data_IF_566770951148
#
_entry.id   IF_566770951148
#
_cell.length_a   1.000
_cell.length_b   1.000
_cell.length_c   1.000
_cell.angle_alpha   90.00
_cell.angle_beta   90.00
_cell.angle_gamma   90.00
#
_symmetry.space_group_name_H-M   'P 1'
#
loop_
_entity.id
_entity.type
_entity.pdbx_description
1 polymer ?
#
# COMPACT_ATOMS: atom_id res chain seq x y z
N UNK A 1 -17.88 14.27 6.26
CA UNK A 1 -18.29 15.33 7.23
C UNK A 1 -17.69 15.04 8.45
N UNK A 2 -16.74 16.40 8.01
CA UNK A 2 -15.67 16.26 9.68
C UNK A 2 -16.27 16.57 10.72
N UNK A 3 -16.35 15.59 11.57
CA UNK A 3 -16.49 15.71 13.08
C UNK A 3 -15.66 16.64 13.92
N UNK A 4 -16.66 17.36 14.37
CA UNK A 4 -15.94 18.53 15.16
C UNK A 4 -15.45 18.22 16.90
N UNK A 5 -13.96 17.56 16.96
CA UNK A 5 -13.50 17.42 18.13
C UNK A 5 -13.34 18.43 18.94
N UNK A 6 -14.05 18.77 19.74
CA UNK A 6 -14.12 19.71 20.18
C UNK A 6 -14.12 21.10 19.96
N UNK A 7 -13.40 21.73 19.93
CA UNK A 7 -13.45 23.19 19.08
C UNK A 7 -12.62 23.35 18.04
N UNK A 8 -12.00 22.61 17.19
CA UNK A 8 -11.09 22.20 16.25
C UNK A 8 -12.20 21.70 14.73
N UNK A 9 -12.25 22.69 14.41
CA UNK A 9 -13.18 22.24 12.84
C UNK A 9 -12.81 21.61 11.72
N UNK A 10 -12.99 21.09 11.19
CA UNK A 10 -12.40 20.51 9.83
C UNK A 10 -11.34 19.00 10.52
N UNK A 11 -11.05 18.82 11.77
CA UNK A 11 -10.44 17.57 11.92
C UNK A 11 -11.37 16.21 12.12
N UNK A 12 -10.54 15.21 11.73
CA UNK A 12 -10.55 13.98 11.37
C UNK A 12 -9.89 12.80 12.05
N UNK A 13 -10.54 11.78 12.58
CA UNK A 13 -10.01 10.80 13.44
C UNK A 13 -10.60 9.19 12.36
N UNK A 14 -10.06 8.31 11.68
CA UNK A 14 -10.29 6.76 11.56
C UNK A 14 -9.12 6.00 11.75
N UNK A 15 -9.87 5.08 12.86
CA UNK A 15 -9.75 3.98 13.77
C UNK A 15 -10.29 2.60 13.26
N UNK A 16 -9.58 2.40 12.22
CA UNK A 16 -10.24 0.68 11.47
C UNK A 16 -9.60 -0.50 11.18
N UNK A 17 -10.19 -1.11 12.01
CA UNK A 17 -8.88 -2.64 12.05
C UNK A 17 -10.01 -3.83 11.59
N UNK A 18 -9.75 -4.27 10.62
CA UNK A 18 -10.43 -5.74 9.75
C UNK A 18 -10.00 -6.66 9.90
N UNK A 19 -11.07 -7.48 9.77
CA UNK A 19 -9.92 -9.30 10.15
C UNK A 19 -11.19 -10.15 8.98
N UNK A 20 -10.52 -10.46 8.15
CA UNK A 20 -10.77 -11.14 6.66
C UNK A 20 -10.38 -12.66 6.56
N UNK A 21 -10.71 -13.92 6.31
CA UNK A 21 -10.27 -14.65 6.19
C UNK A 21 -10.99 -15.42 4.83
N UNK A 22 -10.10 -15.22 4.23
CA UNK A 22 -10.49 -16.10 2.34
C UNK A 22 -9.66 -16.96 2.36
N UNK A 23 -9.87 -18.08 1.55
CA UNK A 23 -9.41 -19.14 0.95
C UNK A 23 -8.26 -20.16 2.21
N UNK A 24 -8.52 -20.04 3.74
CA UNK A 24 -7.79 -20.65 4.67
C UNK A 24 -6.82 -19.96 5.35
N UNK A 25 -6.50 -18.32 4.74
CA UNK A 25 -5.52 -17.38 5.08
C UNK A 25 -6.27 -16.45 5.80
N UNK A 26 -5.54 -15.98 7.20
CA UNK A 26 -6.16 -14.81 7.84
C UNK A 26 -5.26 -13.61 7.65
N UNK A 27 -6.27 -12.26 7.54
CA UNK A 27 -5.78 -11.27 7.14
C UNK A 27 -6.10 -10.13 8.59
N UNK A 28 -5.34 -9.51 8.97
CA UNK A 28 -5.86 -8.47 9.77
C UNK A 28 -5.38 -7.10 9.07
N UNK A 29 -6.37 -6.46 8.61
CA UNK A 29 -6.06 -4.97 8.34
C UNK A 29 -6.53 -4.12 8.73
N UNK A 30 -5.34 -2.77 8.82
CA UNK A 30 -5.45 -1.75 9.70
C UNK A 30 -5.34 -0.83 8.79
N UNK A 31 -6.63 0.71 9.17
CA UNK A 31 -6.39 2.28 8.16
C UNK A 31 -7.14 2.90 9.33
N UNK A 32 -5.57 3.46 9.79
CA UNK A 32 -5.49 4.91 10.78
C UNK A 32 -5.47 6.28 9.57
N UNK A 33 -6.26 7.37 10.42
CA UNK A 33 -5.77 8.15 9.61
C UNK A 33 -6.08 9.47 10.63
N UNK A 34 -5.22 10.53 11.00
CA UNK A 34 -5.74 12.01 11.40
C UNK A 34 -5.52 12.52 9.98
N UNK A 35 -7.04 13.23 9.98
CA UNK A 35 -6.92 14.49 8.78
C UNK A 35 -7.35 15.76 8.95
N UNK A 36 -6.79 16.99 8.83
CA UNK A 36 -7.67 18.33 9.06
C UNK A 36 -7.74 18.85 7.80
N UNK A 37 -9.13 19.45 7.20
CA UNK A 37 -9.48 20.28 6.48
C UNK A 37 -10.04 21.02 6.69
N UNK A 38 -9.92 22.48 6.17
CA UNK A 38 -10.62 23.72 6.32
C UNK A 38 -10.65 24.26 4.71
N UNK A 39 -10.86 25.62 4.53
CA UNK A 39 -11.49 26.15 3.17
C UNK A 39 -9.87 26.18 2.15
N UNK A 40 -8.74 26.10 2.97
CA UNK A 40 -7.28 26.89 2.71
C UNK A 40 -6.46 25.10 2.29
N UNK A 41 -6.56 24.23 3.74
CA UNK A 41 -5.43 23.26 3.42
C UNK A 41 -6.47 22.42 3.87
N UNK A 42 -5.78 20.76 3.04
CA UNK A 42 -6.05 19.57 3.62
C UNK A 42 -4.67 19.02 4.06
N UNK A 43 -4.50 18.31 5.22
CA UNK A 43 -3.63 18.26 6.10
C UNK A 43 -3.87 16.25 6.17
N UNK A 44 -2.84 15.56 6.19
CA UNK A 44 -3.57 13.77 6.50
C UNK A 44 -1.94 13.10 6.47
N UNK A 45 -2.10 12.74 7.42
CA UNK A 45 -1.46 11.60 8.07
C UNK A 45 -2.13 9.98 8.41
N UNK A 46 -1.64 9.43 7.37
CA UNK A 46 -2.57 7.88 7.40
C UNK A 46 -1.69 6.67 7.53
N UNK A 47 -1.93 5.73 7.96
CA UNK A 47 -1.17 4.30 8.10
C UNK A 47 -2.18 3.56 7.28
N UNK A 48 -2.02 2.40 6.91
CA UNK A 48 -2.84 1.32 5.94
C UNK A 48 -1.30 0.05 6.00
N UNK A 49 -2.31 -1.19 6.43
CA UNK A 49 -1.71 -2.62 6.62
C UNK A 49 -2.96 -3.03 5.87
N UNK A 50 -3.00 -3.51 4.53
CA UNK A 50 -3.73 -3.87 3.45
C UNK A 50 -3.25 -5.46 3.14
N UNK A 51 -4.09 -6.78 3.58
CA UNK A 51 -2.99 -7.99 3.24
C UNK A 51 -3.62 -8.60 1.85
N UNK A 52 -4.60 -7.75 1.56
CA UNK A 52 -5.76 -8.27 0.55
C UNK A 52 -4.98 -7.57 -0.97
N UNK A 53 -4.44 -6.32 -0.55
CA UNK A 53 -3.85 -5.74 -1.84
C UNK A 53 -2.56 -5.48 -1.91
N UNK A 54 -1.66 -6.13 -0.39
CA UNK A 54 -0.57 -6.13 -0.76
C UNK A 54 0.06 -5.20 0.22
N UNK A 55 -0.05 -4.30 0.52
CA UNK A 55 0.16 -2.86 0.78
C UNK A 55 0.21 -2.61 2.10
N UNK A 56 1.69 -2.05 2.37
CA UNK A 56 1.66 -1.41 4.03
C UNK A 56 2.25 0.03 3.88
N UNK A 57 2.16 1.18 4.33
CA UNK A 57 2.45 2.18 4.56
C UNK A 57 1.96 3.30 5.28
N UNK A 58 2.89 4.67 5.89
CA UNK A 58 2.74 5.57 6.58
C UNK A 58 3.16 7.23 5.34
N UNK A 59 1.89 7.49 5.26
CA UNK A 59 1.72 8.41 4.64
C UNK A 59 1.48 9.50 5.25
N UNK A 60 2.01 10.98 4.91
CA UNK A 60 1.82 12.21 5.24
C UNK A 60 1.46 13.47 4.02
N UNK A 61 0.17 13.56 3.80
CA UNK A 61 0.32 14.80 2.77
C UNK A 61 0.25 15.88 3.19
N UNK A 62 0.45 17.24 2.40
CA UNK A 62 0.17 18.43 2.38
C UNK A 62 -0.27 18.84 1.83
N UNK A 63 -1.41 19.51 0.98
CA UNK A 63 -2.02 20.08 -0.19
C UNK A 63 -2.91 21.70 0.23
N UNK A 64 -2.89 22.17 -0.92
CA UNK A 64 -3.46 23.91 -0.72
C UNK A 64 -4.63 23.46 -1.55
N UNK A 65 -5.48 23.65 -1.13
CA UNK A 65 -6.92 23.57 -1.52
C UNK A 65 -7.35 24.94 -2.16
N UNK A 66 -7.65 24.76 -3.92
CA UNK A 66 -8.14 26.11 -4.00
C UNK A 66 -9.81 25.86 -4.40
N UNK A 67 -10.95 27.06 -3.69
CA UNK A 67 -12.19 26.72 -4.13
C UNK A 67 -12.69 27.53 -5.05
N UNK A 68 -13.22 26.98 -6.32
CA UNK A 68 -13.98 27.31 -7.67
C UNK A 68 -14.73 27.85 -7.20
N UNK A 69 -15.80 27.55 -6.47
CA UNK A 69 -17.20 27.67 -5.96
C UNK A 69 -17.77 26.91 -4.89
N UNK A 70 -18.68 26.85 -4.70
CA UNK A 70 -18.99 26.04 -3.04
C UNK A 70 -19.32 24.28 -3.28
N UNK A 71 -19.20 24.08 -4.84
CA UNK A 71 -19.15 22.87 -5.22
C UNK A 71 -17.95 22.25 -5.31
N UNK A 72 -17.21 22.91 -6.16
CA UNK A 72 -15.76 22.36 -7.09
C UNK A 72 -14.62 23.12 -6.01
N UNK A 73 -13.51 22.12 -5.89
CA UNK A 73 -12.71 22.79 -5.48
C UNK A 73 -11.20 21.92 -6.00
N UNK A 74 -10.36 22.26 -6.42
CA UNK A 74 -8.75 21.70 -7.07
C UNK A 74 -7.89 21.74 -5.35
N UNK A 75 -7.15 20.96 -5.18
CA UNK A 75 -5.74 20.82 -4.41
C UNK A 75 -4.72 20.27 -5.21
N UNK A 76 -3.60 20.68 -4.65
CA UNK A 76 -2.28 20.29 -4.88
C UNK A 76 -1.06 20.50 -3.51
N UNK A 77 -0.22 19.74 -3.90
CA UNK A 77 0.78 19.96 -3.20
C UNK A 77 1.54 18.52 -2.94
N UNK A 78 2.05 18.09 -1.87
CA UNK A 78 3.23 16.46 -1.46
C UNK A 78 2.70 16.13 -0.82
N UNK A 79 3.23 14.75 -0.97
CA UNK A 79 2.77 13.55 -0.02
C UNK A 79 4.27 13.09 0.03
N UNK A 80 4.72 12.66 1.25
CA UNK A 80 5.38 11.81 1.87
C UNK A 80 5.22 10.61 2.38
N UNK A 81 5.53 9.36 1.57
CA UNK A 81 5.20 7.51 2.07
C UNK A 81 6.59 7.07 2.12
N UNK A 82 6.32 6.84 3.35
CA UNK A 82 7.28 5.88 3.97
C UNK A 82 6.94 4.27 3.85
N UNK A 83 6.96 3.09 2.74
CA UNK A 83 6.17 1.73 2.19
C UNK A 83 7.35 0.66 2.65
N UNK A 84 6.32 -0.78 3.03
CA UNK A 84 6.98 -1.34 3.45
C UNK A 84 6.18 -2.69 2.57
N UNK A 85 7.06 -3.89 2.18
CA UNK A 85 6.14 -4.61 1.28
C UNK A 85 5.44 -5.65 2.34
N UNK A 86 4.70 -5.55 1.99
CA UNK A 86 3.47 -6.10 2.95
C UNK A 86 3.34 -7.99 2.15
N UNK A 87 3.11 -8.90 3.16
CA UNK A 87 3.34 -10.23 2.62
C UNK A 87 4.59 -10.62 1.34
N UNK A 88 5.46 -9.79 1.29
CA UNK A 88 6.30 -10.30 0.54
C UNK A 88 7.08 -11.51 0.52
N UNK A 89 7.15 -12.96 -0.16
CA UNK A 89 8.40 -13.22 -0.12
C UNK A 89 8.97 -14.00 -0.90
N UNK A 90 10.04 -13.29 -0.59
CA UNK A 90 11.30 -13.46 -1.66
C UNK A 90 11.52 -14.85 -1.92
N UNK A 91 11.11 -16.25 -1.57
CA UNK A 91 11.72 -17.75 -2.30
C UNK A 91 10.55 -17.85 -3.19
N UNK A 92 9.31 -17.32 -2.82
CA UNK A 92 7.85 -17.49 -3.57
C UNK A 92 7.96 -17.01 -4.96
N UNK A 93 8.99 -16.01 -5.13
CA UNK A 93 9.00 -14.84 -6.06
C UNK A 93 9.90 -15.77 -6.81
N UNK A 94 11.16 -15.58 -6.02
CA UNK A 94 12.37 -16.41 -6.80
C UNK A 94 11.77 -17.80 -7.56
N UNK A 95 10.93 -18.61 -6.93
CA UNK A 95 10.55 -19.90 -7.54
C UNK A 95 9.41 -19.58 -8.92
N UNK A 96 9.34 -18.84 -8.40
CA UNK A 96 8.24 -18.44 -9.71
C UNK A 96 9.12 -17.94 -11.14
N UNK A 97 10.09 -17.02 -11.10
CA UNK A 97 11.36 -16.42 -11.84
C UNK A 97 11.79 -17.61 -12.34
N UNK A 98 12.00 -18.90 -11.73
CA UNK A 98 13.23 -19.66 -11.46
C UNK A 98 12.81 -20.69 -12.18
N UNK A 99 10.96 -21.30 -12.36
CA UNK A 99 10.13 -22.23 -13.01
C UNK A 99 10.39 -23.14 -11.77
N UNK A 100 10.51 -23.47 -10.21
CA UNK A 100 10.33 -24.26 -9.52
C UNK A 100 11.20 -24.87 -9.19
N UNK A 101 12.77 -24.52 -9.64
CA UNK A 101 14.15 -25.62 -9.84
C UNK A 101 14.58 -25.63 -8.03
N UNK A 102 15.33 -26.76 -7.79
CA UNK A 102 15.72 -26.91 -6.25
C UNK A 102 16.41 -25.85 -5.98
N UNK A 103 15.90 -25.58 -4.35
CA UNK A 103 17.42 -24.36 -3.96
C UNK A 103 19.01 -24.35 -3.84
N UNK A 104 19.01 -25.42 -4.32
CA UNK A 104 20.80 -25.92 -4.30
C UNK A 104 20.99 -24.55 -6.01
N UNK A 105 20.34 -24.69 -6.71
CA UNK A 105 20.31 -23.51 -7.79
C UNK A 105 20.35 -22.21 -6.98
N UNK A 106 19.44 -21.45 -6.22
CA UNK A 106 20.11 -20.33 -5.45
C UNK A 106 21.03 -20.33 -4.47
N UNK A 107 21.30 -21.42 -4.21
CA UNK A 107 22.84 -20.96 -3.17
C UNK A 107 23.88 -21.51 -4.60
N UNK A 108 24.00 -21.85 -5.82
CA UNK A 108 24.93 -21.69 -7.04
C UNK A 108 24.77 -20.19 -7.25
N UNK A 109 23.68 -19.21 -7.40
CA UNK A 109 23.51 -18.00 -7.78
C UNK A 109 24.50 -17.36 -6.74
N UNK A 110 24.00 -17.63 -5.10
CA UNK A 110 24.92 -16.36 -4.47
C UNK A 110 26.18 -16.99 -3.82
N UNK A 111 27.10 -17.71 -5.48
CA UNK A 111 28.31 -17.75 -5.40
C UNK A 111 28.96 -19.19 -4.39
N UNK A 112 27.81 -20.47 -4.21
CA UNK A 112 28.64 -21.50 -3.46
C UNK A 112 28.84 -22.51 -4.53
N UNK A 113 29.52 -23.96 -4.24
CA UNK A 113 30.30 -23.90 -4.82
C UNK A 113 30.21 -25.71 -4.62
N UNK A 114 29.86 -26.69 -5.80
CA UNK A 114 29.57 -27.91 -5.78
C UNK A 114 30.30 -28.58 -6.30
N UNK A 115 30.79 -29.62 -5.58
CA UNK A 115 31.82 -30.84 -6.35
C UNK A 115 30.99 -31.92 -6.59
N UNK A 116 29.99 -32.41 -6.79
CA UNK A 116 29.51 -33.64 -7.47
C UNK A 116 29.98 -34.84 -6.86
N UNK A 117 31.47 -34.61 -7.69
CA UNK A 117 31.72 -36.34 -7.74
C UNK A 117 32.86 -36.48 -6.44
N UNK A 118 33.20 -35.32 -5.59
CA UNK A 118 33.59 -35.57 -3.98
C UNK A 118 32.14 -35.47 -2.92
N UNK A 119 31.19 -35.16 -3.34
CA UNK A 119 30.42 -34.58 -2.27
C UNK A 119 30.80 -33.94 -1.80
N UNK A 120 31.22 -32.56 -2.25
CA UNK A 120 31.80 -31.40 -1.37
C UNK A 120 31.58 -30.05 -1.78
N UNK A 121 31.19 -29.40 -0.76
CA UNK A 121 30.13 -28.22 -1.02
C UNK A 121 31.22 -26.96 -0.67
N UNK A 122 30.91 -26.11 -0.93
CA UNK A 122 32.06 -24.84 -0.68
C UNK A 122 31.29 -23.07 -1.10
N UNK A 123 31.04 -22.61 0.55
CA UNK A 123 30.51 -21.30 0.55
C UNK A 123 31.18 -20.42 -0.54
N UNK A 124 30.96 -19.20 -0.75
CA UNK A 124 31.15 -18.01 -1.57
C UNK A 124 32.40 -17.69 -1.84
N UNK A 125 33.02 -17.84 0.07
CA UNK A 125 34.68 -17.55 0.40
C UNK A 125 35.36 -18.82 -0.14
N UNK A 126 35.36 -20.16 -0.73
CA UNK A 126 35.42 -21.35 -0.81
C UNK A 126 36.12 -22.40 0.26
N UNK A 127 35.14 -21.74 1.39
CA UNK A 127 35.56 -22.54 2.46
C UNK A 127 34.54 -23.87 2.49
N UNK A 128 34.96 -25.47 2.52
CA UNK A 128 34.20 -26.71 2.83
C UNK A 128 33.30 -26.27 3.93
N UNK A 129 31.98 -26.17 3.58
CA UNK A 129 30.54 -25.82 4.53
C UNK A 129 29.74 -27.27 4.54
N UNK A 130 29.78 -28.54 3.66
CA UNK A 130 29.37 -29.91 3.84
C UNK A 130 30.18 -30.76 2.98
N UNK A 131 30.42 -32.12 3.44
CA UNK A 131 30.44 -33.27 2.54
C UNK A 131 29.80 -34.28 2.87
N UNK A 132 28.68 -34.02 2.80
CA UNK A 132 27.63 -34.85 2.50
C UNK A 132 26.20 -34.03 1.36
N UNK A 133 25.01 -34.39 0.72
CA UNK A 133 24.28 -34.29 0.37
C UNK A 133 23.04 -34.16 1.68
N UNK A 134 23.34 -34.50 2.35
CA UNK A 134 22.08 -34.26 3.75
C UNK A 134 22.39 -33.06 4.26
N UNK A 135 23.95 -33.36 4.73
CA UNK A 135 24.11 -31.79 5.23
C UNK A 135 24.09 -30.63 4.79
N UNK A 136 24.42 -30.96 3.21
CA UNK A 136 23.56 -29.80 2.43
C UNK A 136 22.33 -29.24 2.94
N UNK A 137 21.83 -30.04 1.93
CA UNK A 137 20.05 -29.61 2.01
C UNK A 137 19.40 -29.43 3.35
N UNK A 138 19.77 -29.76 4.80
CA UNK A 138 19.08 -29.96 5.87
C UNK A 138 19.96 -29.08 6.62
N UNK A 139 21.29 -28.14 6.48
CA UNK A 139 21.86 -27.31 7.28
C UNK A 139 22.10 -25.77 6.05
N UNK A 140 23.10 -26.37 4.93
CA UNK A 140 23.77 -25.24 4.32
C UNK A 140 22.55 -24.66 3.91
N UNK A 141 21.85 -24.84 2.97
CA UNK A 141 20.56 -24.51 2.24
C UNK A 141 19.41 -23.94 3.42
N UNK A 142 18.86 -24.32 4.22
CA UNK A 142 18.26 -23.37 5.26
C UNK A 142 18.78 -21.90 5.61
N UNK A 143 20.17 -22.09 5.78
CA UNK A 143 20.54 -21.03 5.93
C UNK A 143 20.98 -20.41 4.89
N UNK A 144 21.25 -20.70 3.97
CA UNK A 144 21.20 -19.85 2.32
C UNK A 144 19.90 -18.76 2.10
N UNK A 145 18.76 -19.71 2.14
CA UNK A 145 17.22 -19.41 2.29
C UNK A 145 17.07 -18.16 3.05
N UNK A 146 17.47 -18.33 4.45
CA UNK A 146 17.48 -17.65 4.94
C UNK A 146 18.01 -16.55 5.08
N UNK A 147 19.07 -16.21 4.81
CA UNK A 147 20.47 -15.14 4.24
C UNK A 147 19.55 -14.31 2.75
N UNK A 148 19.33 -15.34 1.91
CA UNK A 148 18.36 -14.52 1.01
C UNK A 148 17.09 -13.99 1.10
N UNK A 149 16.03 -14.31 2.14
CA UNK A 149 15.13 -13.73 2.48
C UNK A 149 15.51 -12.43 3.49
N UNK A 150 16.24 -12.62 4.30
CA UNK A 150 16.07 -11.06 5.35
C UNK A 150 16.95 -9.97 4.08
N UNK A 151 18.11 -10.50 3.61
CA UNK A 151 18.91 -9.35 2.02
C UNK A 151 17.63 -8.33 1.63
N UNK A 152 16.66 -9.41 0.51
CA UNK A 152 15.83 -9.23 -0.03
C UNK A 152 14.85 -8.57 0.59
N UNK A 153 14.27 -8.76 1.75
CA UNK A 153 13.32 -7.58 2.94
C UNK A 153 14.20 -6.62 3.12
N UNK A 154 15.53 -6.94 3.41
CA UNK A 154 15.79 -5.23 3.76
C UNK A 154 16.28 -4.41 2.41
N UNK A 155 16.54 -4.88 1.28
CA UNK A 155 16.72 -3.97 0.53
C UNK A 155 15.33 -3.30 -0.16
N UNK A 156 14.30 -4.13 0.37
CA UNK A 156 12.81 -3.72 0.04
C UNK A 156 12.26 -2.81 1.02
N UNK A 157 13.10 -3.20 2.00
CA UNK A 157 12.74 -2.05 3.35
C UNK A 157 12.82 -0.72 3.37
N UNK A 158 11.58 -0.02 3.62
CA UNK A 158 11.16 1.48 3.62
C UNK A 158 12.27 2.11 2.67
N UNK A 159 11.56 2.27 1.39
CA UNK A 159 11.15 2.89 0.69
C UNK A 159 10.16 4.46 0.36
N UNK A 160 11.34 5.47 1.15
CA UNK A 160 11.12 6.58 1.25
C UNK A 160 10.67 7.55 -0.08
N UNK A 161 9.28 8.08 -0.12
CA UNK A 161 8.92 8.53 -2.02
C UNK A 161 8.61 9.60 -0.90
N UNK A 162 8.44 10.59 -2.64
CA UNK A 162 8.21 11.97 -2.53
C UNK A 162 7.56 12.07 -3.75
N UNK A 163 6.14 12.82 -3.50
CA UNK A 163 5.33 12.67 -4.67
C UNK A 163 4.38 14.19 -4.92
N UNK A 164 4.53 14.99 -5.98
CA UNK A 164 3.53 15.93 -5.75
C UNK A 164 2.09 15.34 -5.82
N UNK A 165 1.13 16.10 -5.41
CA UNK A 165 -0.06 15.17 -5.41
C UNK A 165 -1.12 16.52 -6.13
N UNK A 166 -1.60 16.30 -6.99
CA UNK A 166 -2.77 16.92 -7.72
C UNK A 166 -4.77 16.02 -7.51
N UNK A 167 -5.54 17.34 -7.07
CA UNK A 167 -7.01 16.57 -7.14
C UNK A 167 -7.82 17.29 -6.80
N UNK A 168 -9.38 17.31 -7.30
CA UNK A 168 -10.21 17.99 -7.49
C UNK A 168 -11.18 16.96 -6.03
N UNK A 169 -12.43 18.09 -5.64
CA UNK A 169 -13.35 17.79 -4.83
C UNK A 169 -14.54 18.21 -5.43
N UNK A 170 -15.53 17.27 -5.48
CA UNK A 170 -16.98 18.26 -6.27
C UNK A 170 -18.08 17.51 -5.13
N UNK A 171 -19.04 18.47 -4.25
CA UNK A 171 -19.84 18.26 -3.67
C UNK A 171 -21.41 19.14 -4.25
N UNK A 172 -22.14 18.01 -4.41
CA UNK A 172 -23.72 18.12 -4.93
C UNK A 172 -24.67 18.19 -3.68
N UNK A 173 -25.57 19.40 -2.99
CA UNK A 173 -26.44 18.51 -2.20
C UNK A 173 -27.67 19.48 -2.69
N UNK A 174 -28.73 18.67 -2.44
CA UNK A 174 -30.18 19.11 -2.44
C UNK A 174 -30.95 18.50 -1.38
N UNK A 175 -32.45 19.06 -1.23
CA UNK A 175 -33.03 18.83 -0.32
C UNK A 175 -32.86 17.00 0.73
N UNK A 176 -32.83 15.72 -0.28
CA UNK A 176 -32.64 14.77 -0.49
C UNK A 176 -31.76 14.40 -1.05
N UNK A 177 -30.60 14.59 -1.90
CA UNK A 177 -30.08 13.94 -2.31
C UNK A 177 -28.74 14.54 -2.10
N UNK A 178 -27.50 14.20 -2.14
CA UNK A 178 -26.25 14.52 -2.00
C UNK A 178 -24.95 13.26 -2.69
N UNK A 179 -23.96 14.69 -3.30
CA UNK A 179 -23.19 13.42 -3.75
C UNK A 179 -21.56 14.06 -3.79
N UNK A 180 -21.13 13.54 -3.57
CA UNK A 180 -19.44 13.98 -3.39
C UNK A 180 -18.51 12.56 -4.23
N UNK A 181 -17.77 13.52 -5.19
CA UNK A 181 -17.02 13.00 -6.18
C UNK A 181 -15.30 13.63 -6.07
N UNK A 182 -14.58 12.46 -6.21
CA UNK A 182 -13.37 12.73 -5.62
C UNK A 182 -12.41 12.60 -6.37
N UNK A 183 -10.95 13.01 -6.84
CA UNK A 183 -9.42 12.23 -7.05
C UNK A 183 -8.89 12.56 -7.02
N UNK A 184 -7.94 11.93 -7.23
CA UNK A 184 -6.12 12.43 -6.53
C UNK A 184 -5.26 11.67 -7.68
N UNK A 185 -4.32 12.34 -8.03
CA UNK A 185 -3.06 12.09 -9.18
C UNK A 185 -2.06 12.49 -8.25
N UNK A 186 -0.86 11.57 -8.71
CA UNK A 186 0.45 11.34 -8.02
C UNK A 186 1.75 11.26 -9.44
N UNK A 187 1.74 12.39 -10.20
CA UNK A 187 2.24 12.38 -11.53
C UNK A 187 4.12 11.68 -11.24
N UNK A 188 4.29 12.44 -10.04
CA UNK A 188 5.93 12.52 -10.19
C UNK A 188 5.97 11.69 -8.58
N UNK A 189 6.92 10.56 -8.53
CA UNK A 189 7.71 9.89 -7.64
C UNK A 189 8.92 9.89 -7.25
N UNK A 190 9.48 10.60 -6.28
CA UNK A 190 10.89 10.31 -6.22
C UNK A 190 11.18 9.23 -5.18
N UNK A 191 12.17 8.09 -5.27
CA UNK A 191 12.46 7.43 -4.49
C UNK A 191 13.93 7.15 -3.89
N UNK A 192 13.60 7.01 -2.01
CA UNK A 192 14.95 7.21 -1.81
C UNK A 192 16.51 8.35 -2.58
N UNK A 193 15.26 9.67 -3.11
CA UNK A 193 16.12 10.87 -3.84
C UNK A 193 16.27 10.24 -4.72
N UNK A 194 15.56 9.42 -5.15
CA UNK A 194 16.39 8.94 -7.07
C UNK A 194 14.94 8.77 -7.50
N UNK A 195 14.65 9.61 -9.06
CA UNK A 195 13.77 9.49 -9.69
C UNK A 195 13.85 8.39 -10.51
N UNK A 196 12.80 7.67 -10.37
CA UNK A 196 12.42 6.12 -11.05
C UNK A 196 11.03 5.60 -11.44
N UNK A 197 11.00 6.01 -12.75
CA UNK A 197 9.85 5.21 -13.66
C UNK A 197 9.40 4.09 -14.05
N UNK A 198 10.74 3.00 -13.81
CA UNK A 198 10.82 1.74 -13.96
C UNK A 198 10.56 0.66 -13.07
N UNK A 199 11.37 1.27 -11.75
CA UNK A 199 11.06 0.89 -10.61
C UNK A 199 9.83 0.56 -9.94
N UNK A 200 8.59 2.26 -10.20
CA UNK A 200 7.70 1.82 -9.41
C UNK A 200 6.42 1.83 -11.06
N UNK A 201 5.67 0.90 -10.98
CA UNK A 201 4.48 0.37 -11.43
C UNK A 201 4.87 -0.24 -12.81
N UNK A 202 5.81 -0.98 -12.99
CA UNK A 202 6.10 -1.58 -14.22
C UNK A 202 6.49 -0.73 -15.37
N UNK A 203 6.93 0.40 -14.81
CA UNK A 203 6.81 1.69 -15.95
C UNK A 203 6.09 2.80 -16.52
N UNK A 204 4.81 2.27 -15.08
CA UNK A 204 3.60 3.45 -15.37
C UNK A 204 3.84 4.64 -13.99
N UNK A 205 4.14 5.65 -14.77
CA UNK A 205 4.55 6.93 -14.04
C UNK A 205 3.11 7.70 -12.88
N UNK A 206 2.22 7.00 -12.85
CA UNK A 206 1.00 7.51 -12.07
C UNK A 206 0.31 6.97 -11.30
N UNK A 207 -0.17 6.94 -9.97
CA UNK A 207 -0.88 6.62 -8.78
C UNK A 207 -1.64 7.49 -8.97
N UNK A 208 -3.22 7.07 -9.21
CA UNK A 208 -4.49 7.53 -8.67
C UNK A 208 -5.18 7.49 -8.19
N UNK A 209 -6.30 7.76 -7.33
CA UNK A 209 -7.46 7.25 -6.77
C UNK A 209 -8.72 8.04 -7.31
N UNK A 210 -9.46 7.57 -7.16
CA UNK A 210 -10.71 8.11 -7.31
C UNK A 210 -12.16 7.83 -7.03
N UNK A 211 -13.48 8.54 -6.24
CA UNK A 211 -14.24 7.72 -5.93
C UNK A 211 -15.52 8.67 -6.17
N UNK A 212 -16.67 8.09 -5.84
CA UNK A 212 -17.84 8.94 -5.90
C UNK A 212 -19.13 8.38 -4.62
N UNK A 213 -19.50 8.87 -3.76
CA UNK A 213 -20.44 8.32 -2.90
C UNK A 213 -21.66 9.42 -3.46
N UNK A 214 -23.11 8.36 -3.30
CA UNK A 214 -24.17 8.74 -3.50
C UNK A 214 -25.32 8.37 -2.61
N UNK A 215 -25.66 9.88 -2.22
CA UNK A 215 -26.35 9.45 -0.85
C UNK A 215 -27.77 10.23 -0.71
N UNK A 216 -28.64 9.13 -0.67
CA UNK A 216 -30.15 9.73 -0.62
C UNK A 216 -30.37 10.24 0.95
N UNK A 217 -31.41 11.22 1.32
CA UNK A 217 -31.76 11.60 2.87
C UNK A 217 -33.22 10.82 2.34
N UNK A 218 -33.30 9.84 2.84
CA UNK A 218 -35.34 9.30 3.39
C UNK A 218 -36.34 10.12 4.03
N UNK A 219 -35.36 10.28 5.33
CA UNK A 219 -36.31 11.71 5.91
C UNK A 219 -35.04 12.52 7.22
N UNK A 220 -35.72 13.27 7.96
CA UNK A 220 -34.99 13.67 9.06
C UNK A 220 -33.78 12.90 9.52
N UNK A 221 -34.20 11.61 9.77
CA UNK A 221 -33.32 10.59 10.37
C UNK A 221 -32.65 9.71 9.99
N UNK A 222 -33.07 9.49 8.77
CA UNK A 222 -32.90 8.12 7.82
C UNK A 222 -32.15 8.64 6.36
N UNK A 223 -31.02 8.13 6.34
CA UNK A 223 -30.83 8.46 5.21
C UNK A 223 -29.81 6.89 4.64
N UNK A 224 -29.64 6.63 3.31
CA UNK A 224 -28.30 5.89 2.59
C UNK A 224 -27.36 6.05 1.84
N UNK A 225 -26.80 5.44 1.81
CA UNK A 225 -25.09 5.92 0.33
C UNK A 225 -24.76 4.86 -0.21
N UNK A 226 -24.22 4.80 -1.18
CA UNK A 226 -23.63 4.10 -1.53
C UNK A 226 -22.11 4.81 -2.22
N UNK A 227 -21.01 3.87 -1.91
CA UNK A 227 -19.84 4.72 -2.30
C UNK A 227 -19.04 3.50 -3.41
N UNK A 228 -18.16 3.81 -4.48
CA UNK A 228 -17.53 3.37 -5.43
C UNK A 228 -16.36 4.21 -5.11
N UNK A 229 -15.18 3.40 -5.21
CA UNK A 229 -13.58 3.86 -5.03
C UNK A 229 -12.72 2.82 -6.15
N UNK A 230 -12.37 3.75 -6.66
CA UNK A 230 -10.92 2.69 -7.62
C UNK A 230 -9.47 3.41 -7.11
N UNK A 231 -8.70 2.57 -6.63
CA UNK A 231 -7.40 2.46 -6.32
C UNK A 231 -6.45 2.26 -7.17
N UNK A 232 -5.38 2.68 -7.90
CA UNK A 232 -3.72 2.41 -8.22
C UNK A 232 -2.49 3.04 -7.69
N UNK A 233 -2.31 1.93 -6.78
CA UNK A 233 -0.51 2.50 -6.31
C UNK A 233 0.19 1.46 -6.40
N UNK A 234 1.46 1.90 -6.62
CA UNK A 234 2.32 0.67 -7.83
C UNK A 234 1.91 0.14 -8.44
N UNK A 235 1.98 -1.30 -8.21
CA UNK A 235 1.61 -1.89 -9.72
C UNK A 235 0.23 -2.87 -9.16
N UNK A 236 -0.72 -2.15 -7.76
CA UNK A 236 -1.62 -2.62 -7.32
C UNK A 236 -3.04 -2.11 -7.98
N UNK A 237 -4.25 -2.47 -8.10
CA UNK A 237 -5.04 -1.75 -8.89
C UNK A 237 -6.57 -2.61 -7.60
N UNK A 238 -7.49 -1.98 -7.38
CA UNK A 238 -7.94 -2.55 -6.70
C UNK A 238 -9.22 -1.45 -6.65
N UNK A 239 -10.53 -1.73 -6.34
CA UNK A 239 -11.90 -1.49 -6.04
C UNK A 239 -12.74 -1.55 -4.81
N UNK A 240 -13.09 -0.46 -4.38
CA UNK A 240 -13.46 -0.66 -3.05
C UNK A 240 -15.05 -0.24 -3.70
N UNK A 241 -16.48 -1.14 -2.36
CA UNK A 241 -17.87 -0.64 -2.79
C UNK A 241 -18.38 -0.80 -1.66
N UNK A 242 -18.71 0.27 -1.04
CA UNK A 242 -19.47 0.31 -0.06
C UNK A 242 -20.95 0.60 -0.32
N UNK A 243 -21.94 -0.02 0.49
CA UNK A 243 -23.69 0.70 1.01
C UNK A 243 -23.52 0.69 2.73
N UNK A 244 -24.27 2.02 2.45
CA UNK A 244 -24.01 2.32 4.63
C UNK A 244 -25.98 3.25 4.39
N UNK A 245 -25.89 3.13 5.53
CA UNK A 245 -27.41 3.08 6.11
C UNK A 245 -27.09 4.44 7.16
N UNK A 246 -27.12 5.77 7.42
CA UNK A 246 -27.13 6.59 8.29
C UNK A 246 -28.12 6.90 9.01
N UNK A 247 -27.98 6.56 10.64
CA UNK A 247 -29.31 7.00 11.23
C UNK A 247 -29.11 7.92 12.73
N UNK A 248 -29.51 9.01 12.21
CA UNK A 248 -29.27 10.59 13.31
C UNK A 248 -30.56 10.13 14.28
N UNK A 249 -30.21 9.99 15.40
CA UNK A 249 -30.79 9.84 17.03
C UNK A 249 -30.77 11.41 17.69
N UNK A 250 -31.06 12.17 17.11
CA UNK A 250 -31.12 13.52 17.82
C UNK A 250 -32.65 14.12 16.94
#
# INVERSE_FOLDING_TARGET
DGANVGKVRGLEFLFEVDYTRQQGVDYLDQHHFIRYVDDKYILKGEYLEDGFADIKYFETSERYKYKVNDKLSFNAGFAQRLSEPYGYDPLAEWMLDNGNIHYTYLALQQGYNVNVAASEYFSPDGELVATSKEVWEEVVIPGVLASYTERKRNDLNQTIQHSVVLGFDYYRYTKSFWSHAWASLMPFHVDNGEFSYEKYNNGQWLDYSGGLILGYKINKHLGTFVEGKYNKYWNREWYDFKFGVNYVIF
#
